data_IF_996967028550
#
_entry.id   IF_996967028550
#
_cell.length_a   1.000
_cell.length_b   1.000
_cell.length_c   1.000
_cell.angle_alpha   90.00
_cell.angle_beta   90.00
_cell.angle_gamma   90.00
#
_symmetry.space_group_name_H-M   'P 1'
#
loop_
_entity.id
_entity.type
_entity.pdbx_description
1 polymer ?
#
# COMPACT_ATOMS: atom_id res chain seq x y z
N UNK A 1 -4.17 -0.24 13.88
CA UNK A 1 -4.83 0.15 14.98
C UNK A 1 -4.09 1.48 15.42
N UNK A 2 -5.18 2.21 16.39
CA UNK A 2 -4.78 3.40 17.30
C UNK A 2 -3.59 2.60 18.52
N UNK A 3 -2.68 3.67 18.28
CA UNK A 3 -1.82 2.86 19.58
C UNK A 3 -1.36 4.31 20.04
N UNK A 4 -1.01 4.14 21.43
CA UNK A 4 -0.21 4.78 22.31
C UNK A 4 0.60 4.90 22.73
N UNK A 5 1.49 5.75 22.88
CA UNK A 5 3.34 5.90 23.39
C UNK A 5 3.12 6.64 24.59
N UNK A 6 3.65 6.84 25.50
CA UNK A 6 2.90 7.71 26.73
C UNK A 6 4.80 7.82 27.49
N UNK A 7 5.57 8.60 27.25
CA UNK A 7 6.72 8.88 28.38
C UNK A 7 5.63 9.57 29.62
N UNK A 8 6.29 8.98 30.52
CA UNK A 8 6.08 10.14 31.95
C UNK A 8 7.39 10.34 32.52
N UNK A 9 7.98 11.49 32.48
CA UNK A 9 8.93 12.41 33.06
C UNK A 9 8.47 13.25 34.19
N UNK A 10 7.73 13.33 35.02
CA UNK A 10 7.35 13.91 36.59
C UNK A 10 8.29 13.53 37.41
N UNK A 11 9.15 12.58 37.02
CA UNK A 11 10.05 12.45 38.28
C UNK A 11 11.86 12.41 37.10
N UNK A 12 12.69 13.12 37.56
CA UNK A 12 13.75 13.34 36.70
C UNK A 12 15.06 12.61 37.19
N UNK A 13 14.52 11.06 37.97
CA UNK A 13 15.71 10.22 38.12
C UNK A 13 14.53 9.25 37.33
N UNK A 14 13.23 9.18 37.28
CA UNK A 14 12.63 7.93 36.64
C UNK A 14 11.78 8.52 35.59
N UNK A 15 11.77 7.71 34.28
CA UNK A 15 10.89 7.39 33.29
C UNK A 15 10.08 6.17 33.32
N UNK A 16 8.67 6.16 33.11
CA UNK A 16 7.96 5.40 32.90
C UNK A 16 7.29 5.31 31.39
N UNK A 17 7.84 4.37 30.63
CA UNK A 17 7.35 4.37 28.99
C UNK A 17 5.89 3.27 29.18
N UNK A 18 4.64 3.71 29.00
CA UNK A 18 3.42 3.08 28.87
C UNK A 18 3.38 3.06 27.51
N UNK A 19 3.10 1.93 26.79
CA UNK A 19 2.34 1.73 25.23
C UNK A 19 1.59 0.78 25.35
N UNK A 20 0.86 0.65 24.42
CA UNK A 20 -0.93 0.08 23.69
C UNK A 20 -1.60 0.55 22.93
N UNK A 21 -2.53 -0.29 23.31
CA UNK A 21 -3.64 0.16 22.27
C UNK A 21 -4.30 1.38 23.12
N UNK A 22 -4.53 2.53 21.80
CA UNK A 22 -5.04 3.65 22.73
C UNK A 22 -6.55 3.59 23.07
N UNK A 23 -6.78 3.95 24.17
CA UNK A 23 -8.16 4.19 24.81
C UNK A 23 -9.30 4.94 24.21
N UNK A 24 -8.71 5.63 23.23
CA UNK A 24 -9.54 6.56 22.15
C UNK A 24 -10.22 5.85 21.53
N UNK A 25 -11.97 5.79 22.17
CA UNK A 25 -13.28 4.84 21.23
C UNK A 25 -12.67 3.71 21.24
N UNK A 26 -11.73 3.28 21.90
CA UNK A 26 -11.54 1.66 22.22
C UNK A 26 -11.79 1.05 23.24
N UNK A 27 -12.60 0.59 24.01
CA UNK A 27 -13.14 -0.04 24.86
C UNK A 27 -13.36 -1.58 24.38
N UNK A 28 -12.88 -2.61 25.10
CA UNK A 28 -12.94 -4.37 24.46
C UNK A 28 -13.36 -5.05 25.67
N UNK A 29 -14.32 -5.55 25.48
CA UNK A 29 -15.23 -5.93 26.54
C UNK A 29 -15.30 -7.91 26.58
N UNK A 30 -13.98 -8.41 27.60
CA UNK A 30 -13.84 -9.50 27.39
C UNK A 30 -14.86 -10.62 28.11
N UNK A 31 -15.78 -11.72 27.89
CA UNK A 31 -16.84 -12.17 28.35
C UNK A 31 -15.44 -13.27 29.10
N UNK A 32 -16.90 -14.02 30.18
CA UNK A 32 -16.15 -14.79 30.65
C UNK A 32 -15.21 -16.27 30.24
N UNK A 33 -14.49 -16.25 30.22
CA UNK A 33 -13.30 -17.69 29.18
C UNK A 33 -12.84 -17.25 28.13
N UNK A 34 -12.96 -15.79 27.69
CA UNK A 34 -12.00 -15.33 26.63
C UNK A 34 -10.50 -14.91 27.17
N UNK A 35 -9.73 -14.53 26.04
CA UNK A 35 -8.85 -14.04 26.26
C UNK A 35 -8.09 -12.75 24.94
N UNK A 36 -7.55 -11.89 25.72
CA UNK A 36 -7.00 -10.74 24.47
C UNK A 36 -5.82 -11.02 24.77
N UNK A 37 -5.22 -11.42 23.42
CA UNK A 37 -3.44 -10.83 23.49
C UNK A 37 -3.13 -9.50 22.81
N UNK A 38 -2.93 -8.83 23.38
CA UNK A 38 -2.11 -7.16 23.17
C UNK A 38 -1.11 -7.07 21.88
N UNK A 39 -1.15 -6.43 21.05
CA UNK A 39 -0.22 -6.45 19.97
C UNK A 39 1.44 -6.27 20.84
N UNK A 40 2.18 -7.10 20.07
CA UNK A 40 3.66 -6.51 20.40
C UNK A 40 4.36 -5.54 20.34
N UNK A 41 4.91 -4.89 21.81
CA UNK A 41 5.78 -3.80 21.56
C UNK A 41 7.24 -4.52 21.71
N UNK A 42 7.84 -3.88 20.27
CA UNK A 42 9.57 -3.89 20.33
C UNK A 42 10.19 -2.52 20.40
N UNK A 43 11.52 -2.43 21.11
CA UNK A 43 11.83 -1.45 21.60
C UNK A 43 13.23 -2.32 21.18
N UNK A 44 14.53 -1.45 21.31
CA UNK A 44 15.67 -1.42 21.29
C UNK A 44 16.60 -0.26 22.26
N UNK A 45 17.78 -1.06 22.77
CA UNK A 45 18.91 -0.28 23.42
C UNK A 45 20.35 -0.23 22.62
N UNK A 46 20.43 0.75 23.03
CA UNK A 46 22.32 0.66 22.04
C UNK A 46 22.96 1.94 22.87
N UNK A 47 23.97 1.69 22.67
CA UNK A 47 25.42 2.50 23.24
C UNK A 47 25.98 2.82 22.13
N UNK A 48 25.59 2.71 20.81
CA UNK A 48 26.04 2.78 19.73
C UNK A 48 25.25 4.25 19.28
N UNK A 49 24.25 4.48 19.81
CA UNK A 49 23.48 5.98 19.19
C UNK A 49 22.33 5.39 18.93
N UNK A 50 21.96 6.59 18.02
CA UNK A 50 20.26 5.79 17.19
C UNK A 50 20.92 4.98 15.51
N UNK A 51 22.19 4.95 15.48
CA UNK A 51 22.36 4.17 13.72
C UNK A 51 22.54 3.01 14.73
N UNK A 52 23.40 2.70 15.99
CA UNK A 52 22.82 1.11 16.58
C UNK A 52 21.61 0.88 16.61
N UNK A 53 20.85 1.51 17.49
CA UNK A 53 19.11 1.14 17.22
C UNK A 53 18.84 1.02 15.66
N UNK A 54 18.78 1.54 15.05
CA UNK A 54 17.96 1.57 13.55
C UNK A 54 18.98 0.33 12.91
N UNK A 55 19.88 -0.34 12.74
CA UNK A 55 20.78 -1.25 12.69
C UNK A 55 20.13 -2.58 13.25
N UNK A 56 19.93 -2.92 14.25
CA UNK A 56 18.91 -3.59 15.42
C UNK A 56 17.85 -3.86 14.87
N UNK A 57 17.50 -3.04 14.73
CA UNK A 57 15.37 -2.96 14.15
C UNK A 57 15.88 -3.91 12.38
N UNK A 58 17.06 -3.62 11.63
CA UNK A 58 16.77 -3.69 10.58
C UNK A 58 17.17 -5.15 10.61
N UNK A 59 18.42 -5.89 11.27
CA UNK A 59 18.67 -7.02 11.37
C UNK A 59 17.19 -8.16 11.82
N UNK A 60 17.07 -7.13 13.27
CA UNK A 60 15.72 -7.99 13.48
C UNK A 60 14.45 -8.04 12.85
N UNK A 61 14.06 -7.01 12.06
CA UNK A 61 13.43 -7.33 10.93
C UNK A 61 13.37 -8.42 10.09
N UNK A 62 14.19 -7.84 9.13
CA UNK A 62 14.95 -9.59 8.21
C UNK A 62 15.16 -10.37 8.46
N UNK A 63 15.38 -10.99 9.90
CA UNK A 63 16.12 -12.36 10.48
C UNK A 63 14.80 -12.86 10.91
N UNK A 64 13.97 -12.17 11.60
CA UNK A 64 12.57 -12.53 12.26
C UNK A 64 11.01 -12.93 11.57
N UNK A 65 11.05 -12.57 10.48
CA UNK A 65 10.28 -12.60 9.48
C UNK A 65 8.91 -11.38 9.82
N UNK A 66 9.63 -10.16 10.38
CA UNK A 66 8.77 -8.99 10.33
C UNK A 66 8.30 -8.20 9.51
N UNK A 67 9.43 -8.72 8.43
CA UNK A 67 8.79 -8.25 6.63
C UNK A 67 8.81 -9.20 6.00
N UNK A 68 7.29 -9.66 5.04
CA UNK A 68 7.84 -10.78 4.40
C UNK A 68 8.77 -10.89 3.42
N UNK A 69 9.42 -12.17 3.18
CA UNK A 69 10.51 -12.18 2.11
C UNK A 69 11.49 -11.14 2.16
N UNK A 70 11.74 -10.66 3.72
CA UNK A 70 12.98 -9.20 3.95
C UNK A 70 14.44 -9.90 3.82
N UNK A 71 14.67 -10.88 3.11
CA UNK A 71 16.50 -11.02 2.63
C UNK A 71 16.34 -11.52 1.24
N UNK A 72 14.97 -11.35 0.36
CA UNK A 72 14.52 -11.51 -1.08
C UNK A 72 15.08 -10.36 -1.93
N UNK A 73 15.76 -10.24 -3.16
CA UNK A 73 16.18 -9.29 -3.85
C UNK A 73 14.76 -8.67 -4.52
N UNK A 74 14.36 -7.31 -4.50
CA UNK A 74 13.15 -7.02 -4.84
C UNK A 74 13.78 -6.57 -6.59
N UNK A 75 12.42 -6.49 -7.61
CA UNK A 75 12.83 -6.38 -8.95
C UNK A 75 12.78 -4.98 -9.08
N UNK A 76 13.23 -4.19 -10.23
CA UNK A 76 13.42 -2.79 -10.77
C UNK A 76 11.79 -3.08 -10.91
N UNK A 77 11.42 -1.99 -10.95
CA UNK A 77 9.64 -1.49 -11.32
C UNK A 77 9.63 -0.46 -12.18
N UNK A 78 8.97 -0.14 -13.27
CA UNK A 78 8.04 0.92 -13.51
C UNK A 78 6.12 0.55 -13.20
N UNK A 79 5.93 1.72 -12.20
CA UNK A 79 4.95 1.90 -11.97
C UNK A 79 4.00 2.78 -12.55
N UNK A 80 3.08 2.84 -13.15
CA UNK A 80 2.10 3.52 -14.31
C UNK A 80 1.74 4.91 -13.76
N UNK A 81 1.07 5.02 -12.36
CA UNK A 81 0.32 6.24 -11.74
C UNK A 81 1.30 7.99 -12.52
N UNK A 82 2.44 8.02 -11.59
CA UNK A 82 2.90 9.03 -12.35
C UNK A 82 3.36 9.57 -13.86
N UNK A 83 3.00 8.32 -14.48
CA UNK A 83 3.09 8.40 -16.10
C UNK A 83 1.51 8.91 -17.09
N UNK A 84 0.90 8.12 -16.36
CA UNK A 84 -0.67 8.07 -17.11
C UNK A 84 -2.07 8.91 -15.72
N UNK A 85 -1.49 8.53 -14.75
CA UNK A 85 -2.80 8.73 -13.72
C UNK A 85 -3.57 7.68 -13.97
N UNK A 86 -4.89 8.52 -14.05
CA UNK A 86 -5.92 7.53 -14.58
C UNK A 86 -6.73 7.22 -15.99
N UNK A 87 -5.64 7.94 -16.50
CA UNK A 87 -5.61 7.84 -18.26
C UNK A 87 -5.38 6.61 -18.62
N UNK A 88 -5.57 5.25 -17.41
CA UNK A 88 -5.24 4.24 -18.45
C UNK A 88 -5.80 3.90 -19.29
N UNK A 89 -5.12 3.13 -20.66
CA UNK A 89 -5.84 2.22 -21.65
C UNK A 89 -4.41 1.33 -22.37
N UNK A 90 -4.73 0.53 -23.40
CA UNK A 90 -4.23 -1.10 -23.71
C UNK A 90 -3.03 -0.26 -23.93
N UNK A 91 -3.14 0.69 -25.26
CA UNK A 91 -1.93 1.01 -25.98
C UNK A 91 -0.80 1.78 -24.70
N UNK A 92 -1.27 2.40 -24.07
CA UNK A 92 -0.25 3.14 -23.08
C UNK A 92 0.15 2.53 -22.23
N UNK A 93 -0.58 1.42 -21.81
CA UNK A 93 0.60 0.52 -20.67
C UNK A 93 1.69 -0.47 -21.73
N UNK A 94 1.46 -0.87 -23.10
CA UNK A 94 2.20 -1.99 -23.74
C UNK A 94 3.37 -0.82 -24.16
N UNK A 95 3.20 0.66 -24.38
CA UNK A 95 4.51 1.67 -24.36
C UNK A 95 5.34 1.98 -23.47
N UNK A 96 4.46 1.92 -22.48
CA UNK A 96 5.16 1.92 -20.61
C UNK A 96 5.73 0.97 -20.98
N UNK A 97 5.52 -0.61 -20.77
CA UNK A 97 6.18 -2.12 -20.89
C UNK A 97 7.67 -1.83 -21.89
N UNK A 98 7.45 -1.65 -23.17
CA UNK A 98 8.36 -1.08 -23.86
C UNK A 98 9.62 -0.07 -23.19
N UNK A 99 9.56 0.93 -22.71
CA UNK A 99 10.19 1.91 -22.13
C UNK A 99 10.90 1.16 -20.77
N UNK A 100 10.23 0.63 -20.36
CA UNK A 100 10.47 0.12 -18.73
C UNK A 100 11.63 -1.33 -19.56
N UNK A 101 11.34 -1.94 -19.98
CA UNK A 101 12.05 -2.51 -20.72
C UNK A 101 13.24 -2.39 -21.61
N UNK A 102 13.34 -1.68 -22.30
CA UNK A 102 14.60 -0.58 -22.85
C UNK A 102 15.31 -0.13 -21.54
N UNK A 103 15.06 -0.03 -20.42
CA UNK A 103 15.61 0.80 -19.61
C UNK A 103 16.36 -0.45 -18.70
N UNK A 104 16.06 -1.38 -19.03
CA UNK A 104 16.51 -2.64 -18.42
C UNK A 104 15.80 -3.41 -16.84
N UNK A 105 14.73 -2.69 -16.79
CA UNK A 105 14.07 -3.05 -15.96
C UNK A 105 13.21 -4.12 -15.88
N UNK A 106 12.23 -5.12 -14.91
CA UNK A 106 12.43 -6.10 -14.65
C UNK A 106 10.63 -6.52 -14.18
N UNK A 107 9.63 -5.59 -13.85
CA UNK A 107 8.53 -5.83 -13.73
C UNK A 107 7.70 -4.49 -13.85
N UNK A 108 6.26 -4.38 -14.63
CA UNK A 108 5.81 -3.09 -15.08
C UNK A 108 4.35 -3.40 -13.94
N UNK A 109 4.02 -2.44 -13.08
CA UNK A 109 2.76 -2.37 -12.32
C UNK A 109 1.54 -1.30 -13.11
N UNK A 110 0.74 -1.76 -13.53
CA UNK A 110 -0.55 -1.04 -14.03
C UNK A 110 -1.05 -0.31 -12.67
N UNK A 111 -1.04 0.94 -12.02
CA UNK A 111 -1.90 1.41 -11.02
C UNK A 111 -3.21 1.61 -10.98
N UNK A 112 -3.73 2.92 -10.45
CA UNK A 112 -5.60 2.85 -10.96
C UNK A 112 -5.79 3.46 -11.67
N UNK A 113 -7.35 3.31 -12.15
CA UNK A 113 -7.75 3.57 -13.07
C UNK A 113 -8.10 2.66 -14.07
N UNK A 114 -7.69 1.12 -13.81
CA UNK A 114 -8.37 -0.23 -15.04
C UNK A 114 -9.70 -0.31 -14.72
N UNK A 115 -10.54 -0.04 -13.83
CA UNK A 115 -11.52 -1.04 -13.38
C UNK A 115 -12.71 -0.24 -13.22
N UNK A 116 -13.89 -0.78 -12.99
CA UNK A 116 -15.48 0.37 -13.23
C UNK A 116 -15.92 0.00 -14.57
N UNK A 117 -17.52 -0.82 -14.18
CA UNK A 117 -18.25 -1.07 -15.72
C UNK A 117 -19.22 -0.11 -15.39
N UNK A 118 -20.49 0.13 -14.77
CA UNK A 118 -21.43 1.16 -14.39
C UNK A 118 -20.87 2.70 -14.47
N UNK A 119 -20.02 2.80 -13.35
CA UNK A 119 -19.00 3.81 -12.89
C UNK A 119 -17.55 3.54 -13.48
N UNK A 120 -17.04 4.50 -14.27
CA UNK A 120 -15.63 4.37 -14.64
C UNK A 120 -14.68 5.22 -13.98
N UNK A 121 -13.86 4.41 -13.66
CA UNK A 121 -12.78 5.02 -13.10
C UNK A 121 -11.85 5.97 -13.88
N UNK A 122 -12.21 7.03 -14.22
CA UNK A 122 -11.75 8.15 -14.73
C UNK A 122 -11.46 9.51 -13.82
N UNK A 123 -11.91 9.64 -12.56
CA UNK A 123 -11.58 10.42 -11.46
C UNK A 123 -11.80 9.42 -10.47
N UNK A 124 -11.69 10.56 -8.98
CA UNK A 124 -11.00 10.06 -7.46
C UNK A 124 -12.81 9.80 -7.05
N UNK A 125 -13.73 9.96 -7.84
CA UNK A 125 -14.94 9.84 -7.17
C UNK A 125 -16.10 8.89 -7.06
N UNK A 126 -15.60 7.70 -8.28
CA UNK A 126 -16.15 6.53 -8.19
C UNK A 126 -15.47 5.26 -8.54
N UNK A 127 -16.42 4.32 -8.20
CA UNK A 127 -15.79 3.01 -8.92
C UNK A 127 -14.92 2.61 -7.92
N UNK A 128 -14.20 2.54 -7.59
CA UNK A 128 -13.68 1.51 -5.78
C UNK A 128 -14.91 0.93 -5.39
N UNK A 129 -14.47 -0.44 -5.38
CA UNK A 129 -15.20 -1.06 -5.04
C UNK A 129 -15.42 -2.25 -6.15
N UNK A 130 -15.52 -1.87 -7.39
CA UNK A 130 -16.23 -2.18 -8.44
C UNK A 130 -14.83 -3.11 -9.56
N UNK A 131 -14.13 -3.97 -9.02
CA UNK A 131 -13.21 -4.75 -9.42
C UNK A 131 -13.61 -5.30 -11.00
N UNK A 132 -14.20 -4.60 -11.89
CA UNK A 132 -14.50 -5.14 -13.06
C UNK A 132 -13.27 -4.58 -13.72
N UNK A 133 -12.89 -5.15 -15.31
CA UNK A 133 -11.63 -4.36 -16.30
C UNK A 133 -13.07 -3.38 -16.38
N UNK A 134 -12.45 -1.99 -16.99
CA UNK A 134 -13.23 -1.52 -17.66
C UNK A 134 -12.49 -1.24 -19.38
N UNK A 135 -13.46 -2.42 -20.12
CA UNK A 135 -13.14 -2.75 -21.51
C UNK A 135 -13.09 -1.59 -22.66
N UNK A 136 -13.62 -0.19 -22.09
CA UNK A 136 -13.44 0.60 -22.76
C UNK A 136 -11.88 1.45 -22.98
N UNK A 137 -11.51 1.22 -21.55
CA UNK A 137 -9.72 1.50 -21.66
C UNK A 137 -8.97 0.64 -22.19
N UNK A 138 -9.34 -1.10 -21.60
CA UNK A 138 -8.66 -2.10 -21.82
C UNK A 138 -9.29 -3.42 -22.94
N UNK A 139 -9.71 -3.13 -23.91
CA UNK A 139 -10.44 -3.47 -25.13
C UNK A 139 -10.61 -5.26 -24.92
N UNK A 140 -8.75 -5.86 -24.47
CA UNK A 140 -8.91 -6.48 -24.78
C UNK A 140 -8.34 -7.39 -22.89
N UNK A 141 -8.87 -6.52 -22.32
CA UNK A 141 -9.14 -6.67 -20.79
C UNK A 141 -7.78 -6.85 -20.02
N UNK A 142 -7.37 -6.97 -18.62
CA UNK A 142 -5.98 -7.50 -18.06
C UNK A 142 -5.43 -8.61 -18.61
N UNK A 143 -6.03 -9.13 -18.71
CA UNK A 143 -4.71 -10.67 -19.06
C UNK A 143 -4.45 -10.65 -20.15
N UNK A 144 -4.45 -9.63 -21.49
CA UNK A 144 -3.77 -9.51 -22.47
C UNK A 144 -2.96 -8.63 -22.20
N UNK A 145 -2.84 -7.12 -20.85
CA UNK A 145 -1.50 -7.00 -20.43
C UNK A 145 -0.62 -7.86 -19.95
N UNK A 146 -0.86 -8.95 -19.13
CA UNK A 146 0.03 -10.03 -18.37
C UNK A 146 0.87 -10.42 -19.31
N UNK A 147 0.12 -11.13 -20.85
CA UNK A 147 0.63 -11.61 -21.75
C UNK A 147 1.57 -10.57 -22.52
N UNK A 148 1.24 -9.34 -22.57
CA UNK A 148 2.13 -8.09 -23.25
C UNK A 148 3.42 -8.15 -22.41
N UNK A 149 3.43 -8.04 -21.01
CA UNK A 149 4.40 -8.09 -20.17
C UNK A 149 5.37 -9.28 -20.48
N UNK A 150 4.48 -10.63 -19.93
CA UNK A 150 5.49 -11.58 -20.48
C UNK A 150 6.01 -11.69 -21.97
N UNK A 151 5.50 -11.13 -22.83
CA UNK A 151 5.98 -11.51 -24.22
C UNK A 151 7.33 -10.59 -23.72
N UNK A 152 7.71 -8.97 -23.49
CA UNK A 152 8.85 -8.79 -23.11
C UNK A 152 10.09 -9.26 -22.22
N UNK A 153 9.23 -10.36 -21.40
CA UNK A 153 10.34 -11.00 -20.48
C UNK A 153 10.41 -9.76 -19.05
N UNK A 154 9.21 -9.00 -19.08
CA UNK A 154 8.82 -8.50 -17.32
C UNK A 154 7.94 -9.41 -16.88
N UNK A 155 8.14 -8.87 -15.75
CA UNK A 155 6.61 -9.27 -14.77
C UNK A 155 5.68 -8.45 -14.43
N UNK A 156 4.39 -8.76 -14.00
CA UNK A 156 3.36 -8.15 -13.93
C UNK A 156 3.10 -7.90 -12.66
N UNK A 157 2.29 -6.65 -12.35
CA UNK A 157 1.88 -6.18 -11.32
C UNK A 157 0.47 -5.01 -11.88
N UNK A 158 -0.66 -4.79 -10.46
CA UNK A 158 -1.66 -4.62 -10.62
C UNK A 158 -1.93 -3.68 -9.34
N UNK A 159 -2.55 -2.53 -9.27
CA UNK A 159 -2.66 -1.52 -8.00
C UNK A 159 -4.27 -1.91 -7.59
N UNK A 160 -4.47 -2.19 -6.43
CA UNK A 160 -5.83 -2.83 -5.91
C UNK A 160 -5.63 -1.42 -4.63
N UNK A 161 -6.88 -0.97 -4.20
CA UNK A 161 -7.75 -0.45 -2.90
C UNK A 161 -8.75 -1.21 -2.02
N UNK A 162 -8.62 -2.93 -1.58
CA UNK A 162 -9.69 -3.23 -1.68
C UNK A 162 -10.37 -3.11 0.01
N UNK A 163 -9.89 -2.87 0.60
CA UNK A 163 -10.76 -1.68 1.99
C UNK A 163 -11.62 -1.32 2.06
N UNK A 164 -12.03 -0.53 0.61
CA UNK A 164 -12.29 0.83 0.14
C UNK A 164 -13.48 0.45 -0.85
N UNK A 165 -14.61 1.82 -1.16
CA UNK A 165 -15.30 2.16 -1.83
C UNK A 165 -15.63 3.08 -2.37
N UNK A 166 -16.40 3.70 -3.14
CA UNK A 166 -17.16 5.17 -2.93
C UNK A 166 -18.75 4.95 -2.91
N UNK A 167 -19.09 6.15 -2.82
CA UNK A 167 -20.44 6.00 -2.69
C UNK A 167 -21.25 5.73 -4.00
N UNK A 168 -20.18 6.31 -4.90
CA UNK A 168 -20.54 5.87 -6.48
C UNK A 168 -20.14 4.51 -7.18
N UNK A 169 -20.15 3.80 -6.20
CA UNK A 169 -19.61 2.61 -6.81
C UNK A 169 -21.04 1.47 -7.11
N UNK A 170 -21.17 -0.16 -7.70
CA UNK A 170 -22.22 -1.11 -7.31
C UNK A 170 -21.70 -2.03 -6.29
N UNK A 171 -20.71 -1.50 -6.00
CA UNK A 171 -20.51 -2.44 -4.63
C UNK A 171 -21.52 -1.52 -3.63
N UNK A 172 -21.37 -0.25 -2.96
CA UNK A 172 -22.33 0.31 -2.36
C UNK A 172 -23.40 0.08 -2.78
N UNK A 173 -23.80 0.61 -3.47
CA UNK A 173 -25.22 0.39 -4.19
C UNK A 173 -25.83 -1.12 -3.69
N UNK A 174 -25.10 -2.18 -3.73
CA UNK A 174 -25.90 -3.72 -3.37
C UNK A 174 -25.41 -4.00 -1.73
N UNK A 175 -24.75 -2.97 -1.14
CA UNK A 175 -24.03 -3.11 0.70
C UNK A 175 -23.51 -2.18 0.84
N UNK A 176 -25.07 -1.28 0.99
CA UNK A 176 -24.38 0.01 1.79
C UNK A 176 -23.95 0.04 3.59
N UNK A 177 -24.51 -1.26 3.84
CA UNK A 177 -24.46 -1.69 5.14
C UNK A 177 -22.82 -2.26 5.27
N UNK A 178 -22.12 -2.69 4.95
CA UNK A 178 -20.91 -2.88 4.35
C UNK A 178 -19.51 -2.01 5.12
N UNK A 179 -20.15 -0.64 5.01
CA UNK A 179 -18.76 0.88 5.46
C UNK A 179 -18.80 0.79 6.83
N UNK A 180 -17.68 1.26 6.93
CA UNK A 180 -17.34 1.69 8.53
C UNK A 180 -18.19 3.02 8.51
N UNK A 181 -19.16 2.88 9.73
CA UNK A 181 -20.58 3.74 9.93
C UNK A 181 -21.17 3.46 11.40
N UNK A 182 -21.15 4.81 11.78
CA UNK A 182 -22.35 4.10 13.47
C UNK A 182 -23.53 3.93 12.48
N UNK A 183 -24.30 2.87 13.56
CA UNK A 183 -25.87 2.70 12.60
C UNK A 183 -27.43 3.80 12.20
N UNK A 184 -26.27 4.77 13.46
CA UNK A 184 -27.56 6.39 13.34
C UNK A 184 -26.84 7.51 13.00
N UNK A 185 -25.74 7.39 11.95
CA UNK A 185 -24.91 8.47 11.42
C UNK A 185 -24.83 8.02 10.08
N UNK A 186 -24.93 9.18 9.38
CA UNK A 186 -24.13 9.53 8.34
C UNK A 186 -23.10 8.75 7.81
N UNK A 187 -22.47 8.35 6.62
CA UNK A 187 -21.04 7.56 6.73
C UNK A 187 -20.28 9.49 6.29
N UNK A 188 -19.24 9.25 6.92
CA UNK A 188 -18.11 10.43 6.68
C UNK A 188 -17.11 9.88 5.63
N UNK A 189 -17.17 11.15 4.26
CA UNK A 189 -16.47 10.53 3.08
C UNK A 189 -15.00 11.48 3.08
N UNK A 190 -14.00 10.51 2.73
CA UNK A 190 -13.16 11.30 2.33
C UNK A 190 -12.45 11.48 0.85
N UNK A 191 -11.49 10.68 0.06
CA UNK A 191 -11.03 10.88 -1.18
C UNK A 191 -12.26 11.87 -2.15
N UNK A 192 -12.12 12.72 -2.92
CA UNK A 192 -12.86 12.88 -3.82
C UNK A 192 -14.30 13.18 -3.26
N UNK A 193 -14.58 13.01 -1.80
CA UNK A 193 -16.13 13.33 -1.60
C UNK A 193 -16.94 12.23 -1.65
N UNK A 194 -16.69 11.21 -1.92
CA UNK A 194 -16.91 10.13 -1.72
C UNK A 194 -16.31 8.61 -1.49
N UNK A 195 -15.26 8.59 -1.04
CA UNK A 195 -14.42 7.57 -0.62
C UNK A 195 -14.59 7.25 0.71
N UNK A 196 -15.31 6.01 1.25
CA UNK A 196 -15.48 5.21 2.39
C UNK A 196 -15.23 3.75 2.51
N UNK A 197 -14.69 3.26 3.59
CA UNK A 197 -14.15 2.52 4.13
C UNK A 197 -14.59 1.42 4.40
N UNK A 198 -14.32 0.00 3.93
CA UNK A 198 -14.92 -1.30 4.55
C UNK A 198 -14.73 -1.93 5.78
N UNK A 199 -16.00 -2.29 5.71
CA UNK A 199 -15.87 -3.09 7.51
C UNK A 199 -15.26 -4.18 7.82
N UNK A 200 -14.11 -4.24 7.83
CA UNK A 200 -12.74 -5.25 7.82
C UNK A 200 -13.45 -5.79 9.68
N UNK A 201 -14.46 -5.59 10.35
CA UNK A 201 -15.07 -6.12 11.43
C UNK A 201 -16.27 -7.71 10.92
N UNK A 202 -16.93 -6.79 9.83
CA UNK A 202 -17.52 -8.26 8.69
C UNK A 202 -16.66 -8.83 8.56
N UNK A 203 -17.44 -10.51 8.56
CA UNK A 203 -16.81 -11.53 7.78
C UNK A 203 -17.31 -11.64 6.08
N UNK A 204 -18.13 -11.32 6.30
CA UNK A 204 -18.97 -10.78 4.47
C UNK A 204 -17.93 -9.88 3.78
N UNK A 205 -17.29 -9.30 4.34
CA UNK A 205 -16.31 -7.99 3.79
C UNK A 205 -15.16 -8.58 4.01
N UNK A 206 -14.34 -9.02 4.70
CA UNK A 206 -13.24 -9.98 4.72
C UNK A 206 -13.35 -11.43 3.35
N UNK A 207 -14.35 -12.15 3.40
CA UNK A 207 -14.46 -12.73 1.90
C UNK A 207 -14.70 -12.21 0.44
N UNK A 208 -15.65 -10.66 0.71
CA UNK A 208 -14.81 -10.01 -0.24
C UNK A 208 -13.66 -9.43 -1.38
N UNK A 209 -13.08 -8.83 0.38
CA UNK A 209 -11.59 -8.38 0.17
C UNK A 209 -10.80 -9.46 -0.74
N UNK A 210 -11.05 -10.95 0.65
CA UNK A 210 -10.21 -11.85 -0.21
C UNK A 210 -10.71 -12.16 -1.69
N UNK A 211 -11.56 -11.93 -2.01
CA UNK A 211 -12.41 -12.88 -3.60
C UNK A 211 -11.63 -11.17 -4.45
N UNK A 212 -11.14 -10.26 -4.47
CA UNK A 212 -10.93 -9.50 -5.12
C UNK A 212 -9.23 -10.08 -5.29
N UNK A 213 -8.18 -10.07 -4.79
CA UNK A 213 -7.18 -10.72 -4.62
C UNK A 213 -7.32 -12.14 -5.64
N UNK A 214 -8.36 -13.38 -5.06
CA UNK A 214 -8.31 -14.41 -5.68
C UNK A 214 -8.73 -14.09 -7.44
N UNK A 215 -9.54 -13.67 -7.57
CA UNK A 215 -9.82 -12.93 -8.74
C UNK A 215 -9.07 -12.93 -9.55
N UNK A 216 -8.71 -11.87 -9.17
CA UNK A 216 -7.10 -10.86 -10.22
C UNK A 216 -5.87 -12.58 -10.39
N UNK A 217 -5.98 -13.09 -9.25
CA UNK A 217 -5.02 -14.71 -9.48
C UNK A 217 -5.34 -15.74 -10.42
N UNK A 218 -6.85 -15.62 -10.30
CA UNK A 218 -7.88 -16.24 -11.38
C UNK A 218 -7.32 -16.10 -12.92
N UNK A 219 -7.91 -14.70 -13.05
CA UNK A 219 -7.62 -14.35 -14.70
C UNK A 219 -6.67 -13.83 -15.07
N UNK A 220 -5.30 -13.24 -14.09
CA UNK A 220 -4.00 -13.52 -14.48
C UNK A 220 -3.07 -14.19 -13.28
N UNK A 221 -3.00 -15.22 -13.81
CA UNK A 221 -2.30 -16.27 -12.90
C UNK A 221 -0.70 -16.13 -12.26
N UNK A 222 -0.24 -15.19 -13.62
CA UNK A 222 1.30 -15.13 -13.59
C UNK A 222 1.51 -13.63 -12.68
N UNK A 223 0.45 -12.82 -12.13
CA UNK A 223 0.60 -11.80 -11.48
C UNK A 223 1.51 -11.97 -10.28
N UNK A 224 2.68 -11.42 -10.51
CA UNK A 224 3.83 -11.19 -9.50
C UNK A 224 3.93 -10.50 -8.39
N UNK A 225 2.95 -9.27 -8.51
CA UNK A 225 2.81 -8.17 -7.72
C UNK A 225 1.63 -7.64 -7.47
N UNK A 226 1.23 -7.34 -6.05
CA UNK A 226 0.13 -5.97 -6.13
C UNK A 226 0.60 -4.99 -5.12
N UNK A 227 0.13 -3.67 -5.96
CA UNK A 227 0.24 -2.98 -4.82
C UNK A 227 -1.32 -2.25 -3.68
N UNK A 228 -1.22 -2.81 -2.77
CA UNK A 228 -2.17 -2.72 -2.19
C UNK A 228 -2.00 -0.92 -1.50
N UNK A 229 -3.24 -0.74 -1.94
CA UNK A 229 -3.86 0.87 -0.83
C UNK A 229 -4.63 1.23 0.03
N UNK A 230 -4.58 2.02 0.75
CA UNK A 230 -5.75 2.08 1.44
C UNK A 230 -5.49 4.02 2.00
N UNK A 231 -6.89 4.97 1.17
CA UNK A 231 -5.81 6.06 1.17
C UNK A 231 -7.62 7.08 2.00
N UNK A 232 -7.80 6.31 2.72
CA UNK A 232 -8.72 7.04 3.71
C UNK A 232 -8.68 6.56 5.48
N UNK A 233 -8.71 7.06 6.10
CA UNK A 233 -8.46 6.87 7.87
C UNK A 233 -10.15 6.69 8.29
N UNK A 234 -10.58 5.68 9.44
CA UNK A 234 -11.23 6.21 10.00
C UNK A 234 -11.92 7.55 11.17
N UNK A 235 -12.67 8.03 10.68
CA UNK A 235 -12.93 9.38 11.43
C UNK A 235 -14.11 8.90 11.76
N UNK A 236 -15.31 8.61 11.51
CA UNK A 236 -16.73 8.20 12.10
C UNK A 236 -16.69 6.66 12.84
N UNK A 237 -16.38 6.30 13.90
CA UNK A 237 -16.06 5.21 14.23
C UNK A 237 -17.31 4.26 14.62
N UNK A 238 -17.76 2.84 13.93
CA UNK A 238 -18.73 2.26 14.02
C UNK A 238 -19.01 1.29 13.03
N UNK A 239 -20.03 0.47 13.15
CA UNK A 239 -20.19 -0.53 12.74
C UNK A 239 -21.94 -1.09 12.67
N UNK A 240 -22.34 -1.23 11.40
CA UNK A 240 -23.72 -1.69 11.37
C UNK A 240 -23.43 -3.29 11.58
N UNK A 241 -22.12 -4.42 11.50
CA UNK A 241 -22.40 -5.43 11.56
C UNK A 241 -22.06 -5.79 13.27
N UNK A 242 -21.12 -4.62 13.90
CA UNK A 242 -21.10 -5.23 15.13
C UNK A 242 -22.09 -4.57 16.30
N UNK A 243 -22.50 -5.33 17.39
CA UNK A 243 -24.05 -4.89 18.44
C UNK A 243 -23.74 -3.73 18.65
N UNK A 244 -24.53 -3.72 19.41
CA UNK A 244 -24.74 -2.02 20.09
C UNK A 244 -23.72 -1.75 21.35
N UNK A 245 -23.16 -3.12 22.26
CA UNK A 245 -22.62 -3.36 23.01
C UNK A 245 -20.99 -3.43 23.12
N UNK A 246 -20.74 -4.00 21.32
CA UNK A 246 -19.65 -3.79 20.80
C UNK A 246 -18.80 -2.83 19.96
N UNK A 247 -19.74 -1.85 19.67
CA UNK A 247 -19.56 -1.04 18.98
C UNK A 247 -18.25 -0.39 19.12
N UNK A 248 -17.36 -0.16 20.22
CA UNK A 248 -15.87 0.27 21.12
C UNK A 248 -14.90 -0.82 20.42
N UNK A 249 -15.39 -1.95 19.80
CA UNK A 249 -14.27 -3.38 19.27
C UNK A 249 -14.12 -3.03 18.13
N UNK A 250 -14.76 -1.33 17.59
CA UNK A 250 -14.40 -1.68 15.83
C UNK A 250 -12.90 -1.69 15.57
N UNK A 251 -12.01 -1.07 15.62
CA UNK A 251 -10.61 -0.35 16.00
C UNK A 251 -9.77 -2.04 15.94
N UNK A 252 -10.28 -3.09 17.06
CA UNK A 252 -9.57 -3.91 17.24
C UNK A 252 -9.89 -5.45 16.05
N UNK A 253 -11.36 -4.81 15.88
CA UNK A 253 -11.81 -6.29 15.28
C UNK A 253 -11.25 -5.73 13.34
N UNK A 254 -11.52 -4.66 13.16
CA UNK A 254 -10.91 -3.89 12.21
C UNK A 254 -9.76 -5.09 11.43
N UNK A 255 -8.77 -4.38 12.74
CA UNK A 255 -7.12 -5.43 12.40
C UNK A 255 -7.06 -6.70 12.37
N UNK A 256 -7.93 -7.68 13.15
CA UNK A 256 -8.11 -8.94 13.48
C UNK A 256 -8.54 -9.11 12.24
N UNK A 257 -9.70 -9.15 11.29
CA UNK A 257 -10.17 -9.15 10.12
C UNK A 257 -9.27 -8.97 9.12
N UNK A 258 -8.26 -7.74 8.82
CA UNK A 258 -7.60 -7.13 7.88
C UNK A 258 -6.54 -8.61 8.07
N UNK A 259 -6.31 -8.71 9.12
CA UNK A 259 -4.89 -9.54 9.29
C UNK A 259 -5.50 -10.96 9.18
N UNK A 260 -7.02 -11.48 9.25
CA UNK A 260 -6.89 -12.98 8.80
C UNK A 260 -7.26 -12.97 7.45
N UNK A 261 -7.69 -11.99 7.26
CA UNK A 261 -7.71 -11.76 5.17
C UNK A 261 -6.80 -11.63 4.49
N UNK A 262 -5.37 -10.99 5.09
CA UNK A 262 -4.42 -11.21 4.80
C UNK A 262 -3.71 -12.83 4.95
N UNK A 263 -3.77 -13.46 5.91
CA UNK A 263 -3.01 -14.51 6.40
C UNK A 263 -3.79 -15.69 5.53
N UNK A 264 -5.19 -15.67 4.71
CA UNK A 264 -5.63 -16.51 4.12
C UNK A 264 -4.98 -15.90 2.40
N UNK A 265 -4.52 -14.89 2.07
CA UNK A 265 -3.75 -14.85 0.64
C UNK A 265 -2.84 -14.93 1.24
N UNK A 266 -2.19 -15.18 2.02
CA UNK A 266 -0.72 -15.53 2.13
C UNK A 266 -0.50 -17.36 1.58
N UNK A 267 -1.76 -18.09 2.87
CA UNK A 267 -1.60 -19.17 2.87
C UNK A 267 -1.97 -19.87 1.19
N UNK A 268 -2.78 -18.98 0.51
CA UNK A 268 -3.09 -19.49 -0.94
C UNK A 268 -2.06 -18.75 -2.06
N UNK A 269 -1.28 -17.88 -2.10
CA UNK A 269 -0.60 -17.49 -2.76
C UNK A 269 1.14 -16.76 -1.79
N UNK A 270 1.73 -17.54 -1.69
CA UNK A 270 2.90 -17.50 -0.82
C UNK A 270 3.93 -16.80 -0.94
N UNK A 271 4.04 -16.86 -2.55
CA UNK A 271 4.91 -16.19 -3.46
C UNK A 271 4.65 -14.87 -4.26
N UNK A 272 3.21 -14.13 -4.01
CA UNK A 272 3.02 -13.13 -4.72
C UNK A 272 3.56 -11.80 -3.26
N UNK A 273 4.42 -11.09 -4.19
CA UNK A 273 4.92 -10.04 -3.53
C UNK A 273 3.47 -8.67 -3.49
N UNK A 274 3.70 -8.41 -2.47
CA UNK A 274 2.74 -6.84 -2.17
C UNK A 274 3.48 -5.98 -1.36
N UNK A 275 3.05 -5.03 -2.06
CA UNK A 275 3.08 -3.58 -1.60
C UNK A 275 2.37 -3.26 -0.19
N UNK A 276 2.58 -2.56 0.82
CA UNK A 276 1.82 -1.86 1.68
C UNK A 276 1.67 -0.43 1.44
N UNK A 277 0.10 0.35 0.57
CA UNK A 277 0.77 1.36 0.45
C UNK A 277 -0.60 2.48 1.61
N UNK A 278 -0.59 3.24 2.18
CA UNK A 278 -1.65 3.85 2.66
C UNK A 278 -1.12 5.82 2.07
N UNK A 279 -1.62 6.21 1.01
CA UNK A 279 -1.46 7.57 0.84
C UNK A 279 0.62 7.57 0.83
N UNK A 280 1.15 6.36 0.71
CA UNK A 280 2.59 5.93 1.26
C UNK A 280 2.76 5.27 2.23
N UNK A 281 3.26 5.73 3.50
CA UNK A 281 3.69 4.49 4.65
C UNK A 281 2.82 5.12 5.70
N UNK A 282 1.15 5.52 5.37
CA UNK A 282 0.60 6.13 6.67
C UNK A 282 0.12 4.78 7.56
N UNK A 283 0.32 3.57 7.42
CA UNK A 283 0.05 2.24 8.12
C UNK A 283 1.14 1.45 8.15
N UNK A 284 2.17 1.59 7.93
CA UNK A 284 3.29 1.21 7.78
C UNK A 284 3.44 0.46 9.92
N UNK A 285 4.01 -0.59 9.38
CA UNK A 285 4.22 -1.42 11.54
C UNK A 285 4.83 -2.63 11.14
N UNK A 286 4.85 -2.88 12.22
CA UNK A 286 6.00 -4.31 12.36
C UNK A 286 4.45 -5.01 12.65
N UNK A 287 3.64 -4.97 12.80
CA UNK A 287 2.32 -5.88 12.99
C UNK A 287 1.46 -5.87 11.44
N UNK A 288 1.76 -5.33 10.28
CA UNK A 288 1.54 -5.65 9.55
C UNK A 288 2.59 -6.04 8.46
N UNK A 289 3.35 -5.76 8.52
CA UNK A 289 4.77 -6.29 7.72
C UNK A 289 5.32 -7.54 7.35
N UNK A 290 4.97 -8.41 8.10
CA UNK A 290 5.06 -10.00 7.88
C UNK A 290 4.36 -10.10 6.97
N UNK A 291 3.07 -9.45 6.50
CA UNK A 291 2.50 -9.83 5.49
C UNK A 291 2.58 -9.14 4.03
N UNK A 292 3.14 -8.03 4.20
CA UNK A 292 3.95 -7.13 3.02
C UNK A 292 5.89 -7.42 2.80
N UNK A 293 5.92 -7.40 1.46
CA UNK A 293 7.07 -7.51 1.20
C UNK A 293 8.22 -6.00 1.25
N UNK A 294 6.98 -4.99 1.06
CA UNK A 294 7.55 -4.12 0.80
C UNK A 294 6.53 -3.09 1.15
N UNK A 295 6.75 -1.61 1.24
CA UNK A 295 5.73 -0.28 1.64
C UNK A 295 5.84 0.75 0.58
N UNK A 296 5.25 1.30 0.12
CA UNK A 296 5.46 2.66 -0.29
C UNK A 296 5.67 3.68 0.90
N UNK A 297 6.70 4.84 0.39
CA UNK A 297 7.41 4.96 1.23
C UNK A 297 6.49 6.50 1.69
N UNK A 298 5.75 7.40 0.80
CA UNK A 298 5.54 8.61 0.21
C UNK A 298 5.00 8.83 -0.66
N UNK A 299 3.47 9.07 -0.94
CA UNK A 299 3.14 9.86 -1.99
C UNK A 299 3.88 11.03 -2.40
N UNK A 300 4.83 11.96 -2.02
CA UNK A 300 5.85 12.91 -1.80
C UNK A 300 6.83 12.31 -2.87
N UNK A 301 6.94 12.44 -4.10
CA UNK A 301 7.78 11.72 -4.79
C UNK A 301 9.10 12.60 -5.00
N UNK A 302 9.00 14.06 -4.77
CA UNK A 302 10.33 14.97 -5.19
C UNK A 302 11.60 14.48 -4.01
N UNK A 303 12.45 14.75 -5.61
CA UNK A 303 13.89 13.72 -4.86
C UNK A 303 14.11 14.52 -3.91
N UNK A 304 14.69 16.00 -3.22
CA UNK A 304 14.70 16.29 -2.29
C UNK A 304 14.37 16.17 -0.76
N UNK A 305 13.03 16.47 -1.28
CA UNK A 305 11.86 15.88 0.08
C UNK A 305 12.27 14.52 0.08
N UNK A 306 12.62 13.43 -0.79
CA UNK A 306 12.41 12.34 -0.23
C UNK A 306 13.60 11.78 0.18
N UNK A 307 15.00 12.65 0.49
CA UNK A 307 15.99 12.44 1.70
C UNK A 307 15.28 12.34 2.70
N UNK A 308 14.78 13.17 3.71
CA UNK A 308 14.53 13.19 4.65
C UNK A 308 13.30 12.32 4.88
N UNK A 309 12.28 11.94 4.34
CA UNK A 309 11.48 10.90 4.11
C UNK A 309 11.90 9.45 4.33
N UNK A 310 12.68 9.71 2.90
CA UNK A 310 13.39 7.87 2.79
C UNK A 310 14.46 7.66 4.54
N UNK A 311 15.36 8.69 4.75
CA UNK A 311 16.29 8.94 6.17
C UNK A 311 15.64 8.79 6.93
N UNK A 312 14.21 9.41 7.25
CA UNK A 312 13.38 9.21 8.27
C UNK A 312 12.93 7.52 8.99
N UNK A 313 11.80 7.33 7.63
CA UNK A 313 11.78 5.78 7.62
C UNK A 313 12.70 5.10 7.91
N UNK A 314 14.32 4.89 7.41
CA UNK A 314 15.08 4.21 7.38
C UNK A 314 15.84 3.97 9.08
N UNK A 315 15.31 5.04 9.53
CA UNK A 315 15.29 4.67 10.99
C UNK A 315 14.99 3.24 11.77
N UNK A 316 13.80 2.95 11.24
CA UNK A 316 12.57 1.50 11.50
C UNK A 316 13.15 0.70 10.84
N UNK A 317 12.81 1.13 9.54
CA UNK A 317 12.54 0.13 8.59
C UNK A 317 13.83 -0.51 7.71
N UNK A 318 13.93 -1.45 7.24
CA UNK A 318 15.39 -1.82 6.59
C UNK A 318 15.02 -1.41 4.64
N UNK A 319 15.85 -1.17 4.23
CA UNK A 319 16.07 -0.60 2.98
C UNK A 319 15.69 -1.35 1.92
N UNK A 320 15.28 -2.97 2.09
CA UNK A 320 14.81 -3.69 1.22
C UNK A 320 13.18 -3.76 1.36
N UNK A 321 12.94 -3.19 2.76
CA UNK A 321 11.34 -2.61 2.58
C UNK A 321 10.76 -1.89 2.24
N UNK A 322 11.48 -0.50 1.83
CA UNK A 322 11.67 0.47 1.25
C UNK A 322 11.09 0.77 -0.01
N UNK A 323 10.36 0.31 -1.01
CA UNK A 323 10.09 1.42 -2.07
C UNK A 323 10.41 2.38 -2.81
N UNK A 324 10.83 3.21 -3.34
CA UNK A 324 11.34 4.31 -3.92
C UNK A 324 11.79 4.12 -5.39
N UNK A 325 11.13 5.29 -5.72
CA UNK A 325 10.91 5.78 -7.49
C UNK A 325 11.76 6.98 -7.60
N UNK A 326 12.39 6.58 -8.96
CA UNK A 326 12.62 7.94 -9.92
C UNK A 326 11.31 8.52 -10.58
N UNK A 327 10.80 9.64 -9.99
CA UNK A 327 9.97 10.24 -10.60
C UNK A 327 9.73 11.17 -11.64
N UNK A 328 8.89 11.72 -12.66
CA UNK A 328 8.91 12.77 -13.65
C UNK A 328 9.57 14.14 -12.86
N UNK A 329 10.55 14.92 -14.13
CA UNK A 329 10.55 16.17 -13.25
C UNK A 329 9.91 17.39 -15.12
N UNK A 330 8.90 18.32 -14.22
CA UNK A 330 9.22 18.74 -13.25
C UNK A 330 8.39 17.83 -12.37
N UNK A 331 8.73 17.71 -11.22
CA UNK A 331 7.78 17.05 -10.04
C UNK A 331 6.55 17.42 -9.89
N UNK A 332 5.19 16.60 -9.97
CA UNK A 332 3.48 16.64 -10.20
C UNK A 332 3.07 17.84 -9.21
N UNK A 333 3.91 17.41 -8.03
CA UNK A 333 3.74 18.06 -6.56
C UNK A 333 4.05 19.45 -6.08
N UNK A 334 5.61 19.24 -6.30
CA UNK A 334 6.24 20.61 -5.97
C UNK A 334 6.78 21.36 -6.77
N UNK A 335 6.50 21.14 -8.25
CA UNK A 335 7.05 21.42 -9.81
C UNK A 335 8.41 21.83 -9.92
N UNK A 336 9.13 21.22 -8.53
CA UNK A 336 10.55 21.26 -8.67
C UNK A 336 11.48 20.83 -10.09
N UNK A 337 12.12 21.03 -10.92
CA UNK A 337 13.23 20.40 -11.95
C UNK A 337 14.06 20.22 -10.91
N UNK A 338 14.70 18.80 -10.78
CA UNK A 338 15.63 17.97 -10.05
C UNK A 338 16.39 17.22 -11.74
N UNK A 339 17.91 16.89 -11.11
CA UNK A 339 18.40 16.77 -12.55
C UNK A 339 17.94 14.74 -12.25
N UNK A 340 17.77 13.78 -13.04
CA UNK A 340 18.16 12.92 -13.39
C UNK A 340 18.43 11.96 -12.76
N UNK A 341 20.22 12.25 -12.61
CA UNK A 341 21.10 11.53 -11.72
C UNK A 341 20.99 11.76 -10.13
N UNK A 342 20.47 12.86 -9.73
CA UNK A 342 19.97 13.05 -8.10
C UNK A 342 18.80 12.09 -8.27
N UNK A 343 17.80 12.03 -8.95
CA UNK A 343 16.46 11.53 -8.89
C UNK A 343 16.75 9.66 -8.28
N UNK A 344 17.52 9.32 -9.22
CA UNK A 344 18.51 8.19 -9.22
C UNK A 344 19.10 7.92 -7.89
N UNK A 345 19.99 8.73 -7.37
CA UNK A 345 20.82 8.42 -6.41
C UNK A 345 19.93 8.43 -5.36
N UNK A 346 19.22 9.55 -5.05
CA UNK A 346 17.36 9.34 -3.83
C UNK A 346 17.08 8.15 -3.86
N UNK A 347 16.52 7.47 -5.26
CA UNK A 347 15.80 6.11 -5.18
C UNK A 347 16.47 5.10 -5.47
N UNK A 348 17.83 5.21 -5.37
CA UNK A 348 18.73 3.78 -5.03
C UNK A 348 19.02 3.67 -3.45
N UNK A 349 18.80 4.38 -2.62
CA UNK A 349 18.78 3.90 -1.29
C UNK A 349 17.98 2.81 -0.68
N UNK A 350 16.71 2.51 -1.48
CA UNK A 350 16.03 1.45 -1.34
C UNK A 350 15.66 0.99 -2.32
N UNK A 351 14.52 0.14 -2.53
CA UNK A 351 14.15 -0.72 -3.40
C UNK A 351 13.96 0.16 -5.16
N UNK A 352 14.93 0.14 -5.97
CA UNK A 352 14.54 1.53 -6.98
C UNK A 352 13.55 0.76 -7.64
N UNK A 353 12.90 1.70 -8.03
CA UNK A 353 11.43 1.78 -8.82
C UNK A 353 11.74 3.00 -9.65
N UNK A 354 10.49 2.95 -10.42
CA UNK A 354 10.25 4.39 -11.54
C UNK A 354 9.06 4.34 -11.47
N UNK A 355 8.57 5.68 -11.53
CA UNK A 355 7.38 6.13 -11.56
C UNK A 355 7.31 7.66 -13.04
N UNK A 356 7.57 7.13 -14.07
CA UNK A 356 6.96 8.56 -15.14
C UNK A 356 7.03 7.94 -16.52
N UNK A 357 6.84 8.19 -17.73
CA UNK A 357 7.05 8.09 -19.04
C UNK A 357 8.47 8.09 -19.31
N UNK A 358 9.17 6.83 -19.11
CA UNK A 358 10.26 6.36 -19.94
C UNK A 358 10.67 7.27 -21.38
N UNK A 359 9.06 7.42 -22.14
CA UNK A 359 9.34 8.23 -23.41
C UNK A 359 9.12 9.94 -23.11
N UNK A 360 9.34 10.77 -21.86
CA UNK A 360 9.38 12.22 -22.11
C UNK A 360 10.89 12.35 -21.55
N UNK A 361 12.13 11.00 -21.39
CA UNK A 361 13.36 11.24 -21.54
C UNK A 361 13.99 11.34 -23.04
N UNK A 362 15.08 12.58 -22.90
CA UNK A 362 15.67 12.79 -23.60
C UNK A 362 16.76 11.64 -23.92
N UNK A 363 17.45 11.78 -24.84
CA UNK A 363 18.81 10.60 -25.53
C UNK A 363 19.57 10.05 -24.64
N UNK A 364 19.86 11.82 -24.18
CA UNK A 364 21.32 11.36 -22.82
C UNK A 364 20.74 10.86 -21.90
N UNK A 365 19.48 11.44 -21.26
CA UNK A 365 18.88 10.85 -19.82
C UNK A 365 18.72 9.38 -19.81
N UNK A 366 17.73 8.86 -21.21
CA UNK A 366 17.87 7.35 -21.50
C UNK A 366 19.20 6.60 -21.69
N UNK A 367 20.50 7.03 -22.27
CA UNK A 367 21.43 6.17 -21.89
C UNK A 367 22.06 6.13 -20.76
N UNK A 368 22.01 7.42 -19.82
CA UNK A 368 22.21 7.53 -18.37
C UNK A 368 21.32 6.81 -17.20
N UNK A 369 19.54 6.10 -17.48
CA UNK A 369 18.99 5.46 -16.63
C UNK A 369 19.40 3.86 -16.88
N UNK A 370 19.74 3.81 -18.07
CA UNK A 370 19.92 2.35 -18.70
C UNK A 370 21.58 2.14 -18.10
N UNK A 371 22.53 2.98 -17.94
CA UNK A 371 23.45 2.83 -17.08
C UNK A 371 23.47 2.75 -15.65
N UNK A 372 22.13 3.43 -15.28
CA UNK A 372 22.25 3.24 -13.91
C UNK A 372 21.31 1.94 -13.56
N UNK A 373 20.61 1.49 -14.13
CA UNK A 373 19.51 0.54 -14.15
C UNK A 373 20.23 -0.76 -13.97
N UNK A 374 21.07 -1.19 -14.97
CA UNK A 374 22.39 -1.75 -15.22
C UNK A 374 23.26 -1.98 -13.70
#
# INVERSE_FOLDING_TARGET
GPYRITIDTRNQKEHHLIAGISEANSEYTLKKGESFTTPELAFAYSDEGMGGVSRSYHRWARLNNKVHNGTALRKILLNSWEGVYLRVSQEGMEKMMDGIKELGGELFVMDDGWFGDKYQRSVDDCALGDWVTDTRKLPNGVPALEKAAASRGLKWGIWIEPEMTNTKSELYEKHPEWVVCHPNRTPITGRGGTQLILDMSNPEVQDFVFGVVDNIMKETPNTYYIKWDANFEIQNFGSKYLSGDNQSHLYVDYHLGLRKTLERIRAKYPDLVIQCCASGGGRVNYGLMPYFDEFWVSDNTDAQQRLFIQWGSSMFFPACAMAQHVSASPNHQTRRVIPLKFRFDVAMTGRLGMEMKPSDLTEKELAYAKNAVA
#
